data_IF_830660653242
#
_entry.id   IF_830660653242
#
_cell.length_a   1.000
_cell.length_b   1.000
_cell.length_c   1.000
_cell.angle_alpha   90.00
_cell.angle_beta   90.00
_cell.angle_gamma   90.00
#
_symmetry.space_group_name_H-M   'P 1'
#
loop_
_entity.id
_entity.type
_entity.pdbx_description
1 polymer ?
#
# COMPACT_ATOMS: atom_id res chain seq x y z
N UNK A 1 11.51 -18.73 13.54
CA UNK A 1 10.99 -18.09 14.64
C UNK A 1 9.47 -19.14 14.42
N UNK A 2 9.06 -19.07 15.87
CA UNK A 2 7.69 -19.91 15.69
C UNK A 2 6.57 -19.76 14.95
N UNK A 3 6.46 -18.33 14.30
CA UNK A 3 5.40 -18.08 13.53
C UNK A 3 5.87 -18.09 11.81
N UNK A 4 7.41 -18.80 11.74
CA UNK A 4 7.41 -19.09 10.50
C UNK A 4 6.75 -19.79 9.77
N UNK A 5 6.44 -20.25 8.40
CA UNK A 5 5.69 -21.58 7.91
C UNK A 5 6.55 -22.80 7.80
N UNK A 6 6.19 -24.17 8.26
CA UNK A 6 7.32 -24.81 8.41
C UNK A 6 6.92 -25.76 6.44
N UNK A 7 5.89 -25.29 5.37
CA UNK A 7 5.59 -25.37 4.55
C UNK A 7 4.17 -24.85 3.93
N UNK A 8 3.95 -24.76 3.10
CA UNK A 8 2.86 -24.27 2.07
C UNK A 8 1.72 -25.36 1.39
N UNK A 9 0.98 -25.95 1.57
CA UNK A 9 0.12 -26.44 1.05
C UNK A 9 0.23 -26.52 -0.44
N UNK A 10 0.48 -27.83 -0.96
CA UNK A 10 0.20 -27.84 -2.48
C UNK A 10 1.87 -27.49 -3.18
N UNK A 11 2.73 -27.21 -2.08
CA UNK A 11 4.08 -27.36 -2.65
C UNK A 11 4.86 -28.16 -2.54
N UNK A 12 5.34 -29.22 -3.10
CA UNK A 12 5.88 -30.58 -2.42
C UNK A 12 7.00 -30.33 -2.97
N UNK A 13 7.89 -29.51 -3.55
CA UNK A 13 8.87 -29.24 -3.96
C UNK A 13 9.57 -28.36 -3.28
N UNK A 14 9.00 -27.45 -2.38
CA UNK A 14 9.26 -26.09 -1.39
C UNK A 14 9.55 -24.96 -1.94
N UNK A 15 9.69 -24.92 -3.76
CA UNK A 15 9.77 -23.71 -4.29
C UNK A 15 8.87 -22.60 -4.00
N UNK A 16 7.72 -22.78 -3.71
CA UNK A 16 7.11 -21.47 -3.40
C UNK A 16 7.47 -21.23 -2.02
N UNK A 17 7.65 -21.84 -1.17
CA UNK A 17 8.35 -21.81 0.03
C UNK A 17 9.47 -20.67 -0.07
N UNK A 18 10.43 -21.27 -0.65
CA UNK A 18 11.69 -20.52 -1.37
C UNK A 18 11.61 -19.24 -1.71
N UNK A 19 11.22 -19.25 -2.92
CA UNK A 19 10.70 -17.93 -3.59
C UNK A 19 10.08 -16.87 -2.66
N UNK A 20 9.32 -17.19 -1.61
CA UNK A 20 8.53 -16.27 -0.91
C UNK A 20 9.26 -15.45 0.26
N UNK A 21 10.41 -16.63 0.51
CA UNK A 21 10.99 -16.27 1.78
C UNK A 21 12.94 -16.18 1.99
N UNK A 22 13.26 -16.85 1.00
CA UNK A 22 14.62 -17.20 0.97
C UNK A 22 15.38 -16.51 -0.27
N UNK A 23 14.27 -16.16 -1.30
CA UNK A 23 15.03 -16.21 -2.99
C UNK A 23 16.00 -14.60 -3.07
N UNK A 24 15.67 -13.81 -2.10
CA UNK A 24 16.52 -12.65 -1.94
C UNK A 24 18.01 -12.81 -1.16
N UNK A 25 17.45 -14.15 -0.07
CA UNK A 25 18.96 -13.61 0.97
C UNK A 25 18.99 -15.16 1.13
N UNK A 26 19.98 -15.68 0.03
CA UNK A 26 20.17 -17.41 0.28
C UNK A 26 20.54 -17.81 1.98
N UNK A 27 19.37 -18.69 2.08
CA UNK A 27 19.49 -18.93 3.70
C UNK A 27 19.41 -18.35 4.90
N UNK A 28 18.41 -16.84 4.48
CA UNK A 28 18.37 -15.77 5.71
C UNK A 28 16.58 -15.41 5.35
N UNK A 29 15.29 -15.61 6.40
CA UNK A 29 14.50 -15.91 5.84
C UNK A 29 13.88 -14.23 5.79
N UNK A 30 13.65 -13.64 4.56
CA UNK A 30 13.14 -12.52 4.53
C UNK A 30 11.32 -12.33 4.82
N UNK A 31 11.10 -11.43 6.49
CA UNK A 31 10.55 -11.07 6.55
C UNK A 31 9.08 -10.46 5.76
N UNK A 32 9.86 -9.44 5.14
CA UNK A 32 9.05 -8.29 4.27
C UNK A 32 8.74 -7.03 5.18
N UNK A 33 9.56 -6.66 6.14
CA UNK A 33 9.45 -5.50 6.52
C UNK A 33 10.43 -4.56 7.01
N UNK A 34 10.15 -3.54 6.76
CA UNK A 34 11.52 -2.41 7.25
C UNK A 34 11.42 -2.15 8.48
N UNK A 35 12.90 -2.35 9.35
CA UNK A 35 12.65 -2.30 10.85
C UNK A 35 13.61 -1.82 11.47
N UNK A 36 13.61 -0.74 12.22
CA UNK A 36 14.97 -0.23 13.33
C UNK A 36 15.29 -0.72 14.11
N UNK A 37 16.35 -1.32 14.88
CA UNK A 37 16.51 -1.52 15.98
C UNK A 37 17.61 -0.51 16.32
N UNK A 38 16.07 0.38 17.54
CA UNK A 38 16.96 1.47 18.34
C UNK A 38 17.96 0.95 19.21
N UNK A 39 18.63 2.20 19.76
CA UNK A 39 19.73 1.97 20.61
C UNK A 39 19.83 1.43 22.00
N UNK A 40 18.40 1.73 22.04
CA UNK A 40 17.64 1.01 23.40
C UNK A 40 17.16 -0.37 23.08
N UNK A 41 17.50 -1.01 21.45
CA UNK A 41 17.32 -2.35 21.93
C UNK A 41 15.56 -2.37 21.58
N UNK A 42 14.85 -1.36 20.69
CA UNK A 42 13.95 -1.78 20.80
C UNK A 42 13.63 -1.58 19.70
N UNK A 43 12.04 -2.07 19.23
CA UNK A 43 12.17 -2.34 17.54
C UNK A 43 11.09 -0.99 16.78
N UNK A 44 11.33 -0.26 15.98
CA UNK A 44 10.04 0.53 14.73
C UNK A 44 10.13 -0.05 13.76
N UNK A 45 8.49 -0.55 13.81
CA UNK A 45 8.37 -1.16 12.16
C UNK A 45 7.67 0.14 11.41
N UNK A 46 8.85 0.11 10.28
CA UNK A 46 8.13 1.62 9.10
C UNK A 46 7.32 1.06 8.16
N UNK A 47 7.15 -0.46 7.94
CA UNK A 47 5.68 -1.00 7.24
C UNK A 47 6.44 -1.96 6.27
N UNK A 48 5.90 -2.56 5.18
CA UNK A 48 6.02 -3.60 4.21
C UNK A 48 7.48 -2.84 3.41
N UNK A 49 7.61 -3.78 2.84
CA UNK A 49 9.37 -3.57 2.01
C UNK A 49 8.58 -3.66 0.80
N UNK A 50 8.15 -4.07 0.83
CA UNK A 50 6.90 -4.12 -0.58
C UNK A 50 6.00 -2.94 -1.32
N UNK A 51 5.28 -2.69 -0.61
CA UNK A 51 4.53 -1.43 -0.45
C UNK A 51 5.34 -0.08 0.09
N UNK A 52 6.41 -0.31 0.49
CA UNK A 52 7.23 1.18 0.64
C UNK A 52 7.57 1.56 -0.26
N UNK A 53 6.77 3.15 -0.25
CA UNK A 53 7.25 3.86 -1.80
C UNK A 53 8.82 4.72 -1.34
N UNK A 54 9.40 4.59 -2.91
CA UNK A 54 10.44 5.40 -2.73
C UNK A 54 10.41 6.79 -3.68
N UNK A 55 10.58 8.01 -3.17
CA UNK A 55 10.33 8.95 -4.37
C UNK A 55 11.69 9.77 -4.10
N UNK A 56 12.89 9.75 -5.31
CA UNK A 56 14.15 10.96 -5.16
C UNK A 56 15.18 9.92 -4.36
N UNK A 57 15.14 8.87 -4.38
CA UNK A 57 15.72 7.99 -2.95
C UNK A 57 15.68 8.11 -1.94
N UNK A 58 14.30 8.90 -1.73
CA UNK A 58 13.76 8.48 -0.34
C UNK A 58 12.84 7.72 -0.01
N UNK A 59 12.78 6.46 0.86
CA UNK A 59 12.05 6.07 1.25
C UNK A 59 10.92 6.31 2.21
N UNK A 60 9.55 5.90 2.37
CA UNK A 60 8.31 6.71 3.23
C UNK A 60 7.58 5.86 3.69
N UNK A 61 7.23 5.26 4.57
CA UNK A 61 6.44 4.39 5.28
C UNK A 61 4.80 4.87 4.84
N UNK A 62 4.10 3.93 3.99
CA UNK A 62 2.32 4.65 4.14
C UNK A 62 1.65 4.52 5.32
N UNK A 63 1.85 4.03 6.78
CA UNK A 63 1.40 4.57 8.12
C UNK A 63 1.43 5.85 8.44
N UNK A 64 2.93 6.53 7.98
CA UNK A 64 2.60 8.18 7.83
C UNK A 64 1.52 9.09 7.09
N UNK A 65 1.29 8.27 5.91
CA UNK A 65 0.54 9.44 5.33
C UNK A 65 -0.65 9.41 5.42
N UNK A 66 -1.29 7.76 5.52
CA UNK A 66 -2.86 7.51 6.50
C UNK A 66 -2.99 8.04 8.01
N UNK A 67 -1.65 8.28 8.71
CA UNK A 67 -1.80 9.08 10.07
C UNK A 67 -2.69 10.54 10.08
N UNK A 68 -1.79 10.82 8.83
CA UNK A 68 -2.05 12.68 8.63
C UNK A 68 -3.07 12.77 8.28
N UNK A 69 -3.73 11.32 6.71
CA UNK A 69 -5.04 11.60 6.18
C UNK A 69 -6.25 11.17 7.30
N UNK A 70 -5.92 10.47 7.80
CA UNK A 70 -6.90 9.61 8.88
C UNK A 70 -7.39 10.97 9.82
N UNK A 71 -6.61 11.41 10.23
CA UNK A 71 -7.14 12.80 11.10
C UNK A 71 -8.09 13.98 10.65
N UNK A 72 -8.02 13.88 9.42
CA UNK A 72 -9.42 14.61 8.78
C UNK A 72 -10.56 14.09 9.08
N UNK A 73 -12.03 14.77 9.88
CA UNK A 73 -12.84 14.27 9.76
C UNK A 73 -13.74 14.13 8.68
N UNK A 74 -13.37 14.64 7.65
CA UNK A 74 -14.29 13.97 6.20
C UNK A 74 -13.86 12.55 5.69
N UNK A 75 -12.65 12.27 5.98
CA UNK A 75 -11.76 11.22 5.69
C UNK A 75 -12.48 9.86 6.69
N UNK A 76 -13.04 8.98 6.00
CA UNK A 76 -13.28 7.53 6.51
C UNK A 76 -12.12 6.61 6.16
N UNK A 77 -11.62 6.29 5.10
CA UNK A 77 -10.54 5.51 4.72
C UNK A 77 -9.39 6.00 3.77
N UNK A 78 -8.16 5.30 3.79
CA UNK A 78 -7.93 6.15 2.56
C UNK A 78 -6.37 4.41 2.23
N UNK A 79 -5.92 4.65 0.72
CA UNK A 79 -5.31 3.83 0.29
C UNK A 79 -4.30 4.73 -0.38
N UNK A 80 -3.10 4.69 0.10
CA UNK A 80 -2.13 5.43 -1.11
C UNK A 80 -0.73 4.35 -1.44
N UNK A 81 -0.45 4.00 -3.22
CA UNK A 81 0.16 3.53 -3.58
C UNK A 81 1.31 4.27 -4.47
N UNK A 82 2.38 3.61 -4.72
CA UNK A 82 3.85 4.11 -5.65
C UNK A 82 3.59 3.75 -7.07
N UNK A 83 3.34 4.52 -7.98
CA UNK A 83 3.25 3.18 -9.18
C UNK A 83 4.17 4.07 -9.85
N UNK A 84 5.71 2.82 -10.12
CA UNK A 84 6.78 3.30 -11.11
C UNK A 84 6.70 3.64 -12.43
N UNK A 85 6.92 4.80 -13.01
CA UNK A 85 6.91 4.93 -14.34
C UNK A 85 7.95 5.33 -14.45
N UNK A 86 8.45 5.19 -15.74
CA UNK A 86 9.95 4.85 -16.44
C UNK A 86 10.40 6.40 -17.15
N UNK A 87 11.51 6.99 -16.37
CA UNK A 87 12.12 8.53 -16.71
C UNK A 87 11.22 9.64 -16.05
N UNK A 88 10.49 9.39 -14.98
CA UNK A 88 9.84 10.12 -13.81
C UNK A 88 10.23 9.57 -12.63
N UNK A 89 9.82 10.96 -11.16
CA UNK A 89 9.64 10.09 -10.09
C UNK A 89 8.79 9.29 -10.08
N UNK A 90 7.53 8.75 -10.80
CA UNK A 90 6.73 8.04 -10.58
C UNK A 90 5.38 8.42 -10.33
N UNK A 91 4.34 7.83 -10.18
CA UNK A 91 2.99 8.44 -10.01
C UNK A 91 2.42 7.99 -8.30
N UNK A 92 2.00 8.60 -7.29
CA UNK A 92 1.70 8.25 -6.00
C UNK A 92 0.20 8.79 -6.06
N UNK A 93 -0.75 8.17 -6.42
CA UNK A 93 -2.41 8.72 -5.92
C UNK A 93 -2.42 8.34 -4.67
N UNK A 94 -2.91 8.83 -3.95
CA UNK A 94 -4.03 8.62 -2.83
C UNK A 94 -5.69 8.62 -3.06
N UNK A 95 -6.29 7.37 -2.36
CA UNK A 95 -7.46 7.08 -2.73
C UNK A 95 -8.04 7.76 -1.51
N UNK A 96 -8.69 7.89 -1.18
CA UNK A 96 -9.92 8.74 0.06
C UNK A 96 -11.37 8.22 0.13
N UNK A 97 -11.81 7.70 0.42
CA UNK A 97 -13.04 7.44 1.20
C UNK A 97 -13.68 8.01 2.26
N UNK A 98 -14.69 9.28 1.66
CA UNK A 98 -15.15 9.92 2.27
C UNK A 98 -15.97 9.57 3.09
N UNK A 99 -16.72 10.41 4.34
CA UNK A 99 -17.76 9.88 5.22
C UNK A 99 -18.93 10.52 4.66
N UNK A 100 -20.06 10.26 4.78
CA UNK A 100 -21.26 10.53 4.69
C UNK A 100 -22.09 11.94 4.69
N UNK A 101 -22.00 12.73 3.40
CA UNK A 101 -22.38 14.25 3.18
C UNK A 101 -20.79 14.52 2.74
N UNK A 102 -20.01 14.19 3.09
CA UNK A 102 -18.04 14.62 2.36
C UNK A 102 -18.53 14.58 1.19
N UNK A 103 -17.96 15.81 0.37
CA UNK A 103 -17.27 16.19 -0.45
C UNK A 103 -15.78 16.21 -0.71
N UNK A 104 -15.38 15.30 -2.21
CA UNK A 104 -13.84 16.05 -2.36
C UNK A 104 -13.66 17.24 -3.49
N UNK A 105 -14.00 18.27 -2.14
CA UNK A 105 -13.50 19.88 -3.00
C UNK A 105 -12.14 19.81 -3.13
N UNK A 106 -11.73 21.29 -3.91
CA UNK A 106 -10.43 21.44 -4.22
C UNK A 106 -9.94 21.70 -2.87
N UNK A 107 -10.64 22.44 -1.82
CA UNK A 107 -10.34 23.18 -0.23
C UNK A 107 -10.04 21.55 0.59
N UNK A 108 -10.60 20.63 0.43
CA UNK A 108 -10.75 19.10 1.09
C UNK A 108 -8.99 18.90 0.61
N UNK A 109 -8.58 18.83 -0.58
CA UNK A 109 -7.68 18.15 -1.37
C UNK A 109 -6.57 19.04 -0.93
N UNK A 110 -6.89 20.47 -1.19
CA UNK A 110 -5.81 21.45 -0.55
C UNK A 110 -5.12 21.51 1.17
N UNK A 111 -6.13 20.79 2.19
CA UNK A 111 -6.24 20.93 3.40
C UNK A 111 -5.31 19.60 3.66
N UNK A 112 -5.69 18.56 2.95
CA UNK A 112 -5.05 17.04 2.70
C UNK A 112 -3.58 17.21 2.73
N UNK A 113 -3.76 17.70 1.89
CA UNK A 113 -2.10 18.01 1.03
C UNK A 113 -1.21 18.87 1.68
N UNK A 114 -1.86 20.14 2.73
CA UNK A 114 -1.30 20.66 3.11
C UNK A 114 -0.60 20.12 4.94
N UNK A 115 -2.03 19.01 5.26
CA UNK A 115 -1.70 17.86 6.10
C UNK A 115 -0.38 17.27 6.33
N UNK A 116 -0.01 16.11 5.14
CA UNK A 116 0.73 15.49 4.56
C UNK A 116 1.81 16.30 4.80
N UNK A 117 2.22 17.66 4.12
CA UNK A 117 3.21 18.18 4.17
C UNK A 117 3.91 18.43 5.57
N UNK A 118 2.88 18.81 6.24
CA UNK A 118 3.09 20.02 7.72
C UNK A 118 3.91 18.85 8.41
N UNK A 119 3.22 17.51 8.51
CA UNK A 119 3.22 16.20 9.65
C UNK A 119 4.50 15.09 8.96
N UNK A 120 4.54 15.23 7.78
CA UNK A 120 5.49 14.27 7.11
C UNK A 120 6.37 15.22 6.72
N UNK A 121 6.44 15.21 5.14
CA UNK A 121 7.68 16.36 3.94
C UNK A 121 6.27 16.74 2.94
N UNK A 122 7.43 17.68 2.07
CA UNK A 122 7.31 17.68 1.10
C UNK A 122 7.07 16.54 -0.53
N UNK A 123 7.84 15.68 0.06
CA UNK A 123 7.93 14.45 -0.67
C UNK A 123 6.65 13.43 -0.63
N UNK A 124 6.29 13.56 0.59
CA UNK A 124 5.01 12.47 1.08
C UNK A 124 3.61 13.05 0.23
N UNK A 125 3.45 14.40 -0.23
CA UNK A 125 2.52 14.84 -0.80
C UNK A 125 2.25 13.84 -2.25
N UNK A 126 0.85 13.58 -2.31
CA UNK A 126 0.63 12.61 -3.42
C UNK A 126 0.34 13.60 -4.70
N UNK A 127 0.61 12.90 -5.77
CA UNK A 127 0.81 13.54 -7.22
C UNK A 127 -0.54 14.24 -7.31
N UNK A 128 -1.88 12.65 -6.85
CA UNK A 128 -3.33 13.18 -7.19
C UNK A 128 -3.95 12.63 -5.82
N UNK A 129 -5.08 13.21 -5.69
CA UNK A 129 -6.22 12.20 -4.33
C UNK A 129 -7.49 12.24 -5.51
N UNK A 130 -7.78 11.31 -5.15
CA UNK A 130 -9.36 10.61 -5.96
C UNK A 130 -10.53 10.25 -4.63
N UNK A 131 -11.28 10.24 -4.99
CA UNK A 131 -12.42 9.70 -4.00
C UNK A 131 -12.45 8.20 -5.02
N UNK A 132 -13.04 6.99 -4.23
CA UNK A 132 -12.99 5.82 -3.68
C UNK A 132 -14.56 5.48 -3.10
N UNK A 133 -15.31 4.07 -4.09
CA UNK A 133 -16.43 3.93 -2.77
C UNK A 133 -16.30 3.34 -1.31
N UNK A 134 -15.33 2.26 -1.42
CA UNK A 134 -14.36 1.70 -0.56
C UNK A 134 -12.99 1.39 -0.67
N UNK A 135 -12.28 1.56 0.52
CA UNK A 135 -10.76 0.40 0.44
C UNK A 135 -10.60 -0.73 -0.01
N UNK A 136 -10.30 -1.67 -0.76
CA UNK A 136 -10.00 -3.27 -0.67
C UNK A 136 -9.36 -3.80 0.15
N UNK A 137 -9.88 -4.67 0.89
CA UNK A 137 -8.97 -4.73 2.26
C UNK A 137 -9.02 -6.78 2.10
N UNK A 138 -8.44 -7.57 2.58
CA UNK A 138 -8.54 -8.45 2.83
C UNK A 138 -9.83 -9.04 3.68
N UNK A 139 -9.97 -10.43 4.13
CA UNK A 139 -11.07 -10.83 5.08
C UNK A 139 -10.54 -10.88 6.43
N UNK A 140 -9.28 -10.60 6.42
CA UNK A 140 -8.18 -9.86 8.34
C UNK A 140 -8.08 -8.76 8.25
N UNK A 141 -8.77 -7.72 6.86
CA UNK A 141 -8.80 -6.48 7.69
C UNK A 141 -7.76 -5.70 6.66
N UNK A 142 -6.88 -6.48 6.17
CA UNK A 142 -5.25 -5.82 5.89
C UNK A 142 -5.78 -4.90 4.40
N UNK A 143 -4.93 -3.45 4.46
CA UNK A 143 -5.83 -2.81 2.83
C UNK A 143 -4.61 -3.85 2.31
N UNK A 144 -5.25 -3.40 0.84
CA UNK A 144 -4.56 -4.26 -0.64
C UNK A 144 -3.26 -3.26 -1.21
N UNK A 145 -2.26 -2.87 -0.69
CA UNK A 145 -1.60 -1.51 -1.11
C UNK A 145 -0.76 -2.42 -3.08
N UNK A 146 -0.63 -3.63 -2.39
CA UNK A 146 -0.10 -4.36 -3.37
C UNK A 146 -0.34 -4.72 -4.43
N UNK A 147 -1.70 -5.69 -3.94
CA UNK A 147 -2.25 -6.09 -5.22
C UNK A 147 -3.03 -4.72 -6.11
N UNK A 148 -2.98 -3.33 -5.33
CA UNK A 148 -3.61 -1.86 -6.37
C UNK A 148 -2.58 -2.07 -7.50
N UNK A 149 -1.30 -1.31 -6.43
CA UNK A 149 -0.53 -0.96 -7.62
C UNK A 149 0.06 -1.94 -8.37
N UNK A 150 -0.04 -3.35 -8.23
CA UNK A 150 0.37 -4.46 -9.42
C UNK A 150 -1.27 -4.10 -10.65
N UNK A 151 -2.29 -3.93 -10.14
CA UNK A 151 -3.17 -3.53 -11.09
C UNK A 151 -3.27 -2.37 -11.78
N UNK A 152 -2.51 -0.88 -11.01
CA UNK A 152 -2.91 -0.19 -11.69
C UNK A 152 -1.14 0.24 -12.35
N UNK A 153 -0.12 -0.42 -12.27
CA UNK A 153 0.60 -1.13 -13.09
C UNK A 153 0.53 -2.19 -14.72
N UNK A 154 -0.81 -2.99 -14.63
CA UNK A 154 -1.29 -3.33 -15.99
C UNK A 154 -1.83 -5.04 -15.49
N UNK A 155 -1.56 -5.14 -14.17
CA UNK A 155 -1.16 -6.40 -13.66
C UNK A 155 -2.76 -7.30 -13.94
N UNK A 156 -3.48 -8.27 -14.42
CA UNK A 156 -4.97 -8.79 -13.75
C UNK A 156 -5.33 -8.76 -12.59
N UNK A 157 -6.62 -8.39 -12.47
CA UNK A 157 -6.96 -8.57 -11.32
C UNK A 157 -6.86 -9.90 -10.26
N UNK A 158 -6.89 -11.39 -11.14
CA UNK A 158 -7.09 -12.22 -10.91
C UNK A 158 -5.92 -12.69 -10.28
N UNK A 159 -4.47 -12.32 -11.25
CA UNK A 159 -3.96 -12.22 -11.06
C UNK A 159 -3.09 -11.64 -9.93
N UNK A 160 -3.21 -10.47 -9.50
CA UNK A 160 -3.11 -9.63 -8.45
C UNK A 160 -3.16 -10.17 -6.85
N UNK A 161 -4.39 -10.72 -6.70
CA UNK A 161 -5.37 -10.77 -5.58
C UNK A 161 -6.30 -12.52 -6.01
N UNK A 162 -6.54 -13.38 -5.13
CA UNK A 162 -7.53 -14.04 -5.24
C UNK A 162 -8.49 -13.65 -4.64
N UNK A 163 -9.95 -13.06 -5.56
CA UNK A 163 -11.20 -12.90 -4.73
C UNK A 163 -11.70 -13.16 -3.75
N UNK A 164 -10.79 -14.54 -3.34
CA UNK A 164 -11.89 -15.56 -1.91
C UNK A 164 -10.78 -15.09 -0.86
N UNK A 165 -10.16 -14.34 -1.29
CA UNK A 165 -8.93 -13.85 0.26
C UNK A 165 -9.82 -12.69 0.81
N UNK A 166 -10.71 -11.50 -0.14
CA UNK A 166 -11.52 -10.60 0.21
C UNK A 166 -12.52 -10.27 0.19
N UNK A 167 -12.49 -9.25 1.36
CA UNK A 167 -13.70 -9.04 2.09
C UNK A 167 -14.65 -8.36 1.12
N UNK A 168 -13.81 -7.63 0.21
CA UNK A 168 -14.82 -6.57 -0.76
C UNK A 168 -14.54 -6.75 -1.83
N UNK A 169 -14.57 -7.79 -2.83
CA UNK A 169 -13.55 -8.02 -4.10
C UNK A 169 -13.88 -7.35 -5.22
N UNK A 170 -15.49 -6.50 -4.95
CA UNK A 170 -15.58 -5.75 -6.07
C UNK A 170 -14.93 -4.41 -6.05
N UNK A 171 -14.41 -4.12 -4.54
CA UNK A 171 -13.55 -2.33 -4.73
C UNK A 171 -12.11 -2.41 -5.09
N UNK A 172 -12.20 -4.07 -5.92
CA UNK A 172 -10.90 -3.70 -6.96
C UNK A 172 -11.17 -3.29 -8.43
N UNK A 173 -12.74 -3.22 -9.01
CA UNK A 173 -12.89 -2.98 -9.87
C UNK A 173 -12.58 -1.62 -10.78
N UNK A 174 -12.48 -0.52 -9.97
CA UNK A 174 -12.37 1.13 -10.01
C UNK A 174 -10.79 1.03 -10.34
N UNK A 175 -10.33 0.06 -9.60
CA UNK A 175 -8.36 0.42 -9.87
C UNK A 175 -8.15 -0.66 -11.68
N UNK A 176 -9.40 -1.52 -11.98
CA UNK A 176 -9.21 -2.17 -13.22
C UNK A 176 -9.67 -1.30 -14.38
N UNK A 177 -10.14 -0.54 -13.88
CA UNK A 177 -10.89 0.50 -15.38
C UNK A 177 -10.12 1.56 -15.10
N UNK A 178 -9.63 2.42 -13.90
CA UNK A 178 -8.62 3.06 -14.08
C UNK A 178 -7.20 2.72 -14.88
N UNK A 179 -6.50 1.35 -14.70
CA UNK A 179 -5.53 0.73 -15.47
C UNK A 179 -5.56 0.56 -16.93
N UNK A 180 -7.20 0.69 -17.25
CA UNK A 180 -7.52 0.55 -18.57
C UNK A 180 -7.73 1.99 -19.42
N UNK A 181 -7.37 2.73 -18.28
CA UNK A 181 -7.77 4.16 -19.29
C UNK A 181 -6.62 5.19 -19.44
N UNK A 182 -5.45 4.60 -18.74
CA UNK A 182 -4.20 5.57 -18.65
C UNK A 182 -2.88 4.56 -19.89
#
# INVERSE_FOLDING_TARGET
MPSMPIFFWGDEDGSRLHDSYFDTYPGVWRHGDWIEITERGTAIIYGRSDSTINRGGIRMGTSEIYRAVLADDAVLDALVVDVPKAGTEGWMPLFVVLREGAELTDELVARIRGRIREECSPRHVPNEIRQIAEVPRTLSGKVLEVPVKRILMGQPADQAASRDSLANPAALDVFVAMAKAG
#
